data_IF_555698971490
#
_entry.id   IF_555698971490
#
_cell.length_a   1.000
_cell.length_b   1.000
_cell.length_c   1.000
_cell.angle_alpha   90.00
_cell.angle_beta   90.00
_cell.angle_gamma   90.00
#
_symmetry.space_group_name_H-M   'P 1'
#
loop_
_entity.id
_entity.type
_entity.pdbx_description
1 polymer ?
#
# COMPACT_ATOMS: atom_id res chain seq x y z
N UNK A 1 -1.25 35.33 -39.31
CA UNK A 1 -1.50 34.27 -38.97
C UNK A 1 -0.43 33.73 -37.98
N UNK A 2 -0.84 32.66 -37.31
CA UNK A 2 0.17 32.16 -36.35
C UNK A 2 1.64 31.07 -37.20
N UNK A 3 2.66 30.81 -36.72
CA UNK A 3 3.83 30.59 -37.56
C UNK A 3 3.45 29.05 -37.52
N UNK A 4 3.29 28.15 -38.61
CA UNK A 4 2.62 26.72 -39.10
C UNK A 4 3.50 25.96 -37.99
N UNK A 5 3.42 25.56 -36.48
CA UNK A 5 4.64 24.54 -35.77
C UNK A 5 4.94 23.06 -36.40
N UNK A 6 6.41 23.31 -35.93
CA UNK A 6 7.31 22.34 -36.82
C UNK A 6 6.72 20.83 -36.23
N UNK A 7 7.22 19.72 -36.92
CA UNK A 7 7.09 18.38 -36.45
C UNK A 7 7.89 18.06 -35.48
N UNK A 8 8.84 18.51 -34.59
CA UNK A 8 9.74 18.16 -33.60
C UNK A 8 8.45 19.12 -32.62
N UNK A 9 8.62 20.35 -32.86
CA UNK A 9 7.24 21.12 -31.81
C UNK A 9 6.00 20.17 -31.57
N UNK A 10 5.50 19.64 -32.90
CA UNK A 10 4.21 19.47 -32.25
C UNK A 10 4.65 17.84 -31.52
N UNK A 11 5.54 16.91 -31.77
CA UNK A 11 6.11 15.40 -31.12
C UNK A 11 6.64 16.03 -29.70
N UNK A 12 6.96 17.19 -29.76
CA UNK A 12 7.36 17.30 -27.63
C UNK A 12 6.00 18.41 -27.53
N UNK A 13 5.30 18.88 -27.67
CA UNK A 13 3.72 19.02 -27.33
C UNK A 13 2.84 17.82 -27.27
N UNK A 14 2.91 16.93 -27.46
CA UNK A 14 2.02 15.64 -27.85
C UNK A 14 2.87 14.86 -26.16
N UNK A 15 4.38 14.82 -26.82
CA UNK A 15 5.06 14.31 -25.35
C UNK A 15 4.78 14.67 -24.15
N UNK A 16 5.13 15.75 -23.82
CA UNK A 16 4.63 17.21 -22.71
C UNK A 16 3.57 16.63 -22.27
N UNK A 17 2.25 16.78 -23.39
CA UNK A 17 1.02 16.26 -22.49
C UNK A 17 0.90 14.54 -22.45
N UNK A 18 1.44 13.74 -22.80
CA UNK A 18 1.82 12.49 -22.66
C UNK A 18 1.97 12.26 -21.10
N UNK A 19 2.91 13.04 -20.77
CA UNK A 19 3.51 13.48 -19.13
C UNK A 19 2.76 13.70 -18.34
N UNK A 20 2.00 15.00 -18.85
CA UNK A 20 0.80 15.25 -17.78
C UNK A 20 -0.35 14.32 -17.61
N UNK A 21 -0.58 13.34 -18.65
CA UNK A 21 -1.44 11.98 -18.36
C UNK A 21 -1.14 10.98 -17.52
N UNK A 22 0.09 10.84 -18.09
CA UNK A 22 0.41 9.37 -16.63
C UNK A 22 1.12 10.18 -15.22
N UNK A 23 2.04 11.50 -14.69
CA UNK A 23 1.14 12.06 -13.99
C UNK A 23 -0.04 11.74 -13.32
N UNK A 24 -1.00 12.50 -13.78
CA UNK A 24 -2.34 12.38 -13.57
C UNK A 24 -2.35 11.02 -12.84
N UNK A 25 -2.51 9.92 -13.88
CA UNK A 25 -2.75 8.78 -14.14
C UNK A 25 -2.10 7.71 -12.47
N UNK A 26 -0.58 8.27 -11.86
CA UNK A 26 0.00 8.07 -10.95
C UNK A 26 -0.88 7.77 -9.17
N UNK A 27 -1.57 9.11 -9.34
CA UNK A 27 -2.65 9.19 -8.36
C UNK A 27 -3.77 7.74 -8.08
N UNK A 28 -4.14 7.26 -9.26
CA UNK A 28 -4.81 6.50 -9.33
C UNK A 28 -4.33 4.98 -9.49
N UNK A 29 -3.15 5.01 -9.05
CA UNK A 29 -2.74 3.53 -9.05
C UNK A 29 -2.81 2.70 -7.80
N UNK A 30 -3.68 1.74 -7.41
CA UNK A 30 -3.90 1.16 -6.66
C UNK A 30 -2.17 0.43 -6.42
N UNK A 31 -1.51 0.80 -5.31
CA UNK A 31 -0.46 0.62 -5.10
C UNK A 31 -0.19 -0.65 -3.98
N UNK A 32 -1.32 -1.39 -3.71
CA UNK A 32 -1.36 -2.46 -2.67
C UNK A 32 -1.38 -3.89 -3.96
N UNK A 33 -1.86 -3.50 -4.90
CA UNK A 33 -2.13 -4.16 -5.55
C UNK A 33 -0.94 -4.48 -6.93
N UNK A 34 -0.48 -3.15 -6.88
CA UNK A 34 0.86 -3.17 -8.48
C UNK A 34 2.26 -4.36 -7.91
N UNK A 35 2.47 -4.64 -9.35
CA UNK A 35 3.49 -5.67 -8.95
C UNK A 35 5.25 -5.58 -8.85
N UNK A 36 5.03 -4.04 -8.36
CA UNK A 36 6.36 -3.46 -7.83
C UNK A 36 6.07 -3.72 -6.24
N UNK A 37 5.38 -3.80 -5.64
CA UNK A 37 5.28 -3.73 -4.24
C UNK A 37 4.06 -4.67 -3.81
N UNK A 38 3.40 -5.78 -4.52
CA UNK A 38 3.35 -7.10 -3.73
C UNK A 38 4.02 -8.02 -2.79
N UNK A 39 3.74 -7.92 -1.60
CA UNK A 39 4.65 -8.91 -0.90
C UNK A 39 5.18 -10.13 -1.49
N UNK A 40 6.43 -10.64 -1.14
CA UNK A 40 7.69 -11.68 -1.51
C UNK A 40 8.33 -12.04 -0.08
N UNK A 41 8.65 -13.43 -0.09
CA UNK A 41 8.99 -14.10 0.85
C UNK A 41 10.56 -14.41 0.59
N UNK A 42 11.59 -14.40 1.25
CA UNK A 42 12.86 -14.80 0.50
C UNK A 42 13.49 -16.11 0.79
N UNK A 43 13.53 -16.67 -0.51
CA UNK A 43 14.22 -17.77 -0.71
C UNK A 43 14.92 -18.45 0.09
N UNK A 44 15.99 -17.71 0.50
CA UNK A 44 17.17 -18.48 1.50
C UNK A 44 17.01 -17.79 2.73
N UNK A 45 16.21 -17.13 3.08
CA UNK A 45 15.91 -16.16 4.74
C UNK A 45 14.50 -16.50 5.47
N UNK A 46 13.48 -16.80 4.17
CA UNK A 46 12.40 -16.60 4.82
C UNK A 46 12.00 -15.53 5.18
N UNK A 47 12.50 -14.35 4.70
CA UNK A 47 11.82 -12.81 5.46
C UNK A 47 11.16 -12.42 4.59
N UNK A 48 9.65 -11.82 4.40
CA UNK A 48 8.55 -11.25 3.97
C UNK A 48 9.12 -9.88 3.76
N UNK A 49 9.33 -9.17 2.63
CA UNK A 49 9.51 -7.68 1.82
C UNK A 49 8.75 -7.92 1.03
N UNK A 50 8.53 -6.30 0.39
CA UNK A 50 8.31 -6.39 -0.56
C UNK A 50 9.67 -6.58 -2.10
N UNK A 51 8.35 -7.43 -3.24
CA UNK A 51 8.74 -7.54 -4.29
C UNK A 51 10.03 -6.38 -5.05
N UNK A 52 11.06 -7.10 -4.77
CA UNK A 52 12.40 -6.84 -5.28
C UNK A 52 13.26 -7.22 -6.02
N UNK A 53 14.82 -7.07 -6.39
CA UNK A 53 15.84 -7.90 -6.83
C UNK A 53 16.28 -8.31 -6.77
N UNK A 54 17.03 -8.18 -5.50
CA UNK A 54 17.42 -8.60 -4.29
C UNK A 54 16.56 -8.62 -3.06
N UNK A 55 17.06 -9.47 -2.31
CA UNK A 55 16.37 -9.51 -0.62
C UNK A 55 17.28 -8.29 0.29
N UNK A 56 15.97 -7.49 0.61
CA UNK A 56 17.00 -6.04 1.80
C UNK A 56 17.68 -6.74 3.21
N UNK A 57 17.12 -8.01 3.13
CA UNK A 57 18.04 -8.58 4.35
C UNK A 57 19.21 -9.24 4.67
N UNK A 58 19.50 -9.85 2.50
CA UNK A 58 20.26 -10.93 2.59
C UNK A 58 21.23 -10.61 1.03
N UNK A 59 20.73 -10.03 0.67
CA UNK A 59 20.92 -9.64 -0.93
C UNK A 59 21.11 -10.75 -1.72
N UNK A 60 20.02 -11.80 -1.05
CA UNK A 60 19.96 -12.97 -2.44
C UNK A 60 18.99 -12.48 -3.34
N UNK A 61 19.28 -13.58 -4.26
CA UNK A 61 18.46 -13.42 -5.94
C UNK A 61 17.06 -14.04 -5.28
N UNK A 62 16.00 -14.04 -5.98
CA UNK A 62 14.82 -14.72 -5.57
C UNK A 62 14.89 -15.67 -7.11
N UNK A 63 14.72 -16.90 -6.58
CA UNK A 63 14.58 -18.09 -7.38
C UNK A 63 13.52 -17.86 -8.92
N UNK A 64 12.24 -17.57 -8.30
CA UNK A 64 11.80 -17.53 -9.52
C UNK A 64 11.32 -15.88 -9.15
N UNK A 65 11.58 -14.84 -10.03
CA UNK A 65 11.24 -13.22 -10.21
C UNK A 65 10.06 -12.87 -10.69
N UNK A 66 9.13 -12.21 -10.09
CA UNK A 66 7.91 -11.75 -10.65
C UNK A 66 8.29 -10.33 -11.60
N UNK A 67 7.78 -10.00 -12.60
CA UNK A 67 7.61 -8.62 -13.47
C UNK A 67 7.01 -7.58 -12.21
N UNK A 68 7.76 -6.23 -11.82
CA UNK A 68 7.39 -5.18 -11.72
C UNK A 68 6.35 -4.44 -12.22
N UNK A 69 6.32 -4.71 -13.57
CA UNK A 69 5.44 -4.13 -14.41
C UNK A 69 3.60 -4.98 -15.07
N UNK A 70 3.88 -6.66 -14.51
CA UNK A 70 2.73 -7.31 -15.49
C UNK A 70 2.34 -8.43 -14.66
N UNK A 71 3.60 -8.62 -12.98
CA UNK A 71 3.36 -9.72 -12.48
C UNK A 71 3.80 -10.87 -12.95
N UNK A 72 4.09 -11.45 -14.27
CA UNK A 72 4.45 -12.46 -14.54
C UNK A 72 5.24 -13.28 -14.36
N UNK A 73 5.55 -14.39 -13.73
CA UNK A 73 6.88 -15.22 -13.36
C UNK A 73 7.50 -15.96 -14.84
N UNK A 74 6.79 -15.91 -15.48
CA UNK A 74 6.90 -16.67 -16.72
C UNK A 74 7.12 -15.80 -17.84
N UNK A 75 7.80 -15.35 -19.15
CA UNK A 75 7.40 -15.03 -20.56
C UNK A 75 7.02 -16.09 -21.50
N UNK A 76 5.71 -15.94 -21.86
CA UNK A 76 5.16 -16.52 -23.12
C UNK A 76 5.24 -16.09 -24.12
N UNK A 77 6.42 -17.39 -25.16
CA UNK A 77 5.78 -16.50 -26.68
C UNK A 77 4.89 -16.57 -26.95
N UNK A 78 3.62 -16.59 -27.16
CA UNK A 78 2.43 -16.40 -27.68
C UNK A 78 2.40 -14.87 -27.69
N UNK A 79 3.12 -14.05 -26.34
CA UNK A 79 2.92 -12.78 -26.41
C UNK A 79 3.89 -11.61 -27.45
N UNK A 80 4.78 -12.33 -27.90
CA UNK A 80 5.59 -11.76 -29.36
C UNK A 80 6.71 -10.81 -28.81
N UNK A 81 6.38 -9.71 -27.85
CA UNK A 81 7.14 -8.56 -27.93
C UNK A 81 8.23 -9.10 -27.00
N UNK A 82 8.56 -10.04 -26.15
CA UNK A 82 10.06 -10.21 -25.40
C UNK A 82 11.29 -9.69 -26.29
N UNK A 83 12.35 -9.44 -25.87
CA UNK A 83 13.29 -8.95 -26.26
C UNK A 83 14.39 -9.41 -27.21
N UNK A 84 14.71 -10.07 -25.43
CA UNK A 84 15.13 -11.62 -25.61
C UNK A 84 14.50 -12.65 -26.88
N UNK A 85 14.60 -13.60 -27.84
CA UNK A 85 13.93 -14.36 -28.55
C UNK A 85 13.99 -15.77 -27.50
N UNK A 86 13.27 -16.49 -27.22
CA UNK A 86 12.78 -17.56 -26.50
C UNK A 86 12.25 -18.55 -27.16
N UNK A 87 12.48 -19.26 -28.98
CA UNK A 87 11.49 -20.20 -29.07
C UNK A 87 11.51 -21.70 -28.74
N UNK A 88 9.97 -22.26 -28.13
CA UNK A 88 9.49 -23.28 -27.96
C UNK A 88 9.96 -23.49 -26.51
N UNK A 89 10.67 -22.73 -25.64
CA UNK A 89 9.94 -23.03 -24.36
C UNK A 89 9.75 -21.44 -23.46
N UNK A 90 9.11 -21.60 -22.56
CA UNK A 90 8.51 -20.37 -21.11
C UNK A 90 9.98 -20.25 -20.51
N UNK A 91 10.57 -18.68 -20.59
CA UNK A 91 11.74 -18.59 -20.10
C UNK A 91 11.18 -18.29 -18.59
N UNK A 92 11.92 -18.43 -17.50
CA UNK A 92 11.58 -18.31 -16.36
C UNK A 92 12.59 -17.96 -15.50
N UNK A 93 13.30 -17.35 -14.19
CA UNK A 93 14.28 -17.19 -13.47
C UNK A 93 14.84 -16.14 -13.59
N UNK A 94 16.16 -16.13 -14.25
CA UNK A 94 17.26 -15.00 -14.41
C UNK A 94 16.98 -14.48 -15.94
N UNK A 95 16.50 -15.74 -16.73
CA UNK A 95 16.44 -15.04 -18.43
C UNK A 95 15.11 -14.69 -19.12
N UNK A 96 13.92 -14.49 -18.06
CA UNK A 96 13.05 -13.86 -17.92
C UNK A 96 13.37 -12.35 -17.87
N UNK A 97 13.99 -12.22 -16.83
CA UNK A 97 14.62 -10.29 -16.45
C UNK A 97 15.37 -9.68 -17.86
N UNK A 98 14.83 -8.13 -17.94
CA UNK A 98 15.65 -7.58 -18.77
C UNK A 98 16.06 -6.12 -18.42
N UNK A 99 15.74 -5.60 -17.17
CA UNK A 99 16.02 -4.68 -16.15
C UNK A 99 16.02 -4.43 -14.63
N UNK A 100 16.63 -3.84 -13.77
CA UNK A 100 15.81 -3.60 -12.65
C UNK A 100 15.59 -2.44 -12.85
N UNK A 101 14.26 -1.60 -11.87
CA UNK A 101 14.06 -0.56 -12.08
C UNK A 101 14.57 0.55 -11.22
N UNK A 102 15.20 1.35 -10.81
CA UNK A 102 16.10 2.96 -10.05
C UNK A 102 14.99 3.30 -8.88
N UNK A 103 13.46 3.50 -9.47
CA UNK A 103 12.54 3.69 -8.36
C UNK A 103 11.74 2.85 -7.55
N UNK A 104 11.65 1.52 -7.99
CA UNK A 104 11.07 0.19 -7.19
C UNK A 104 11.60 -0.72 -6.44
N UNK A 105 13.53 -0.75 -7.07
CA UNK A 105 14.41 -2.00 -6.86
C UNK A 105 13.81 -3.23 -7.37
N UNK A 106 12.88 -3.31 -8.32
CA UNK A 106 12.55 -4.49 -9.01
C UNK A 106 12.53 -5.18 -10.28
N UNK A 107 12.71 -6.32 -10.38
CA UNK A 107 12.80 -7.02 -11.68
C UNK A 107 11.80 -6.25 -12.96
N UNK A 108 12.43 -5.94 -13.92
CA UNK A 108 11.55 -6.03 -15.17
C UNK A 108 11.41 -7.11 -15.87
N UNK A 109 10.20 -7.78 -16.65
CA UNK A 109 10.91 -8.84 -17.19
C UNK A 109 11.58 -7.93 -18.76
N UNK A 110 11.79 -8.93 -19.86
CA UNK A 110 12.58 -8.61 -21.02
C UNK A 110 11.34 -8.17 -22.46
N UNK A 111 10.00 -8.20 -21.91
CA UNK A 111 9.24 -7.47 -22.61
C UNK A 111 9.10 -6.20 -22.97
N UNK A 112 9.53 -5.79 -24.10
CA UNK A 112 9.69 -4.45 -24.51
C UNK A 112 8.74 -3.45 -24.15
N UNK A 113 7.71 -3.58 -24.29
CA UNK A 113 6.50 -3.04 -23.46
C UNK A 113 6.67 -2.68 -22.02
N UNK A 114 7.89 -3.48 -21.19
CA UNK A 114 7.34 -3.42 -19.82
C UNK A 114 8.92 -2.89 -19.83
N UNK A 115 10.01 -2.76 -20.42
CA UNK A 115 11.16 -1.80 -20.25
C UNK A 115 10.95 -0.55 -20.51
N UNK A 116 9.54 -0.70 -21.85
CA UNK A 116 9.75 0.72 -22.82
C UNK A 116 8.56 1.99 -21.46
N UNK A 117 7.85 0.73 -20.90
CA UNK A 117 6.75 1.83 -20.24
C UNK A 117 7.00 2.06 -18.17
N UNK A 118 7.79 0.62 -17.86
CA UNK A 118 8.08 0.26 -16.46
C UNK A 118 8.73 2.38 -15.31
N UNK A 119 9.84 2.75 -16.14
CA UNK A 119 10.23 3.69 -15.49
C UNK A 119 9.74 5.14 -15.52
N UNK A 120 8.64 5.27 -16.75
CA UNK A 120 7.70 5.93 -16.99
C UNK A 120 6.49 6.02 -15.76
N UNK A 121 6.39 5.06 -15.30
CA UNK A 121 4.71 4.80 -15.17
C UNK A 121 5.06 4.45 -13.43
N UNK A 122 6.22 3.80 -13.31
CA UNK A 122 6.58 3.45 -11.45
C UNK A 122 5.59 3.85 -10.91
N UNK A 123 5.03 3.62 -9.74
CA UNK A 123 4.43 4.17 -8.72
C UNK A 123 5.19 4.63 -7.62
N UNK A 124 6.11 4.15 -7.21
CA UNK A 124 7.62 4.48 -6.53
C UNK A 124 8.24 5.35 -7.14
N UNK A 125 8.27 6.23 -8.26
CA UNK A 125 9.33 6.89 -8.36
C UNK A 125 9.43 8.21 -7.80
N UNK A 126 8.59 8.81 -7.12
CA UNK A 126 8.57 9.80 -5.99
C UNK A 126 7.98 9.13 -4.23
N UNK A 127 7.95 7.99 -3.91
CA UNK A 127 7.80 7.23 -2.58
C UNK A 127 9.05 7.76 -1.79
N UNK A 128 8.99 8.31 -0.80
CA UNK A 128 9.29 8.43 0.10
C UNK A 128 8.51 8.33 1.75
N UNK A 129 8.46 8.06 2.93
CA UNK A 129 7.69 7.83 3.86
C UNK A 129 7.73 8.96 4.55
N UNK A 130 6.31 9.29 5.23
CA UNK A 130 6.24 10.60 5.77
C UNK A 130 6.81 10.69 7.17
N UNK A 131 6.74 9.84 7.86
CA UNK A 131 7.24 9.55 9.32
C UNK A 131 8.79 9.08 9.40
N UNK A 132 9.53 8.22 8.83
CA UNK A 132 10.60 7.82 8.98
C UNK A 132 11.57 8.57 7.87
N UNK A 133 11.11 9.34 7.24
CA UNK A 133 11.77 10.10 5.87
C UNK A 133 12.55 9.31 4.91
N UNK A 134 12.28 7.93 4.80
CA UNK A 134 13.32 6.91 4.53
C UNK A 134 12.68 6.77 2.79
N UNK A 135 13.50 6.25 1.99
CA UNK A 135 13.24 5.95 0.41
C UNK A 135 12.91 4.36 0.34
N UNK A 136 12.48 4.22 -0.84
CA UNK A 136 12.32 2.54 -1.06
C UNK A 136 13.55 1.97 -0.50
N UNK A 137 14.74 2.62 -0.53
CA UNK A 137 15.96 1.65 -0.79
C UNK A 137 16.45 1.25 0.48
N UNK A 138 15.86 2.08 1.49
CA UNK A 138 16.11 2.14 2.73
C UNK A 138 15.06 1.44 4.13
N UNK A 139 14.07 0.31 3.24
CA UNK A 139 13.35 -0.35 4.17
C UNK A 139 12.91 -1.66 3.45
N UNK A 140 13.02 -2.61 4.16
CA UNK A 140 12.23 -4.18 3.67
C UNK A 140 10.91 -4.00 3.13
N UNK A 141 10.09 -3.36 3.57
CA UNK A 141 8.29 -3.72 3.51
C UNK A 141 8.29 -2.93 2.67
N UNK A 142 6.49 -3.29 2.25
CA UNK A 142 5.67 -2.40 1.11
C UNK A 142 5.44 -1.18 1.56
N UNK A 143 4.85 -0.11 0.66
CA UNK A 143 4.72 0.57 0.37
C UNK A 143 3.10 0.72 -0.04
N UNK A 144 2.77 1.95 1.28
CA UNK A 144 1.14 2.33 1.11
C UNK A 144 1.12 3.90 1.10
N UNK A 145 -0.38 4.29 0.37
CA UNK A 145 -0.85 5.60 1.08
C UNK A 145 -1.80 5.88 1.70
N UNK A 146 -1.66 6.88 2.60
CA UNK A 146 -2.97 7.37 3.51
C UNK A 146 -4.09 7.73 3.03
N UNK A 147 -5.33 7.35 3.23
CA UNK A 147 -6.39 7.13 2.44
C UNK A 147 -6.90 8.96 2.73
N UNK A 148 -6.24 9.73 3.89
CA UNK A 148 -6.81 11.05 4.21
C UNK A 148 -5.53 11.94 3.60
N UNK A 149 -4.48 11.56 3.63
CA UNK A 149 -3.42 12.77 3.27
C UNK A 149 -2.85 12.33 1.73
N UNK A 150 -3.29 11.03 1.69
CA UNK A 150 -2.12 11.11 0.33
C UNK A 150 -1.05 10.85 0.14
N UNK A 151 -0.31 10.91 1.11
CA UNK A 151 1.45 10.60 1.52
C UNK A 151 1.27 8.57 1.42
N UNK A 152 2.83 8.70 1.29
CA UNK A 152 2.98 7.54 1.04
C UNK A 152 4.21 6.85 2.61
N UNK A 153 3.86 5.98 2.71
CA UNK A 153 4.00 4.94 4.50
C UNK A 153 4.78 3.75 4.34
N UNK A 154 5.49 3.78 5.05
CA UNK A 154 5.93 2.06 5.16
C UNK A 154 5.18 1.59 5.68
N UNK A 155 5.06 0.07 5.16
CA UNK A 155 4.72 -0.97 6.09
C UNK A 155 4.72 -1.05 7.52
N UNK A 156 5.74 -0.59 8.16
CA UNK A 156 5.86 -0.21 9.59
C UNK A 156 4.94 0.76 10.04
N UNK A 157 5.28 2.21 9.22
CA UNK A 157 4.59 3.27 10.03
C UNK A 157 3.17 3.17 9.57
N UNK A 158 2.59 2.78 8.37
CA UNK A 158 1.41 2.71 8.04
C UNK A 158 0.15 3.10 8.73
N UNK A 159 -0.02 2.34 9.87
CA UNK A 159 -0.86 2.05 11.01
C UNK A 159 -1.28 3.22 12.09
N UNK A 160 -0.18 3.71 12.44
CA UNK A 160 0.40 4.83 13.52
C UNK A 160 0.10 6.12 12.92
N UNK A 161 0.55 6.13 11.55
CA UNK A 161 0.15 7.30 10.59
C UNK A 161 -1.66 7.14 10.28
N UNK A 162 -2.22 6.45 9.83
CA UNK A 162 -3.78 5.90 9.85
C UNK A 162 -4.45 6.09 10.92
N UNK A 163 -3.68 5.94 12.22
CA UNK A 163 -4.95 6.55 13.09
C UNK A 163 -5.14 8.08 13.62
N UNK A 164 -3.18 8.47 13.28
CA UNK A 164 -3.16 9.79 13.76
C UNK A 164 -3.82 11.01 12.53
N UNK A 165 -3.76 10.58 11.48
CA UNK A 165 -3.56 11.47 10.23
C UNK A 165 -4.40 12.67 9.95
N UNK A 166 -6.35 12.52 10.78
CA UNK A 166 -7.25 13.41 10.71
C UNK A 166 -6.87 14.11 11.25
N UNK A 167 -5.60 14.09 12.93
CA UNK A 167 -5.50 15.15 13.75
C UNK A 167 -4.21 16.17 12.98
N UNK A 168 -5.15 17.85 13.36
CA UNK A 168 -4.39 18.77 13.35
C UNK A 168 -3.55 18.86 14.77
N UNK A 169 -1.87 18.99 14.28
CA UNK A 169 -1.11 19.63 15.67
C UNK A 169 -1.79 21.21 16.37
N UNK A 170 -2.44 21.82 15.37
CA UNK A 170 -2.78 23.50 15.62
C UNK A 170 -4.04 23.12 16.60
N UNK A 171 -4.34 23.36 17.74
CA UNK A 171 -5.13 23.02 18.46
C UNK A 171 -6.36 24.61 18.68
N UNK A 172 -5.72 25.36 18.15
CA UNK A 172 -6.07 26.78 17.96
C UNK A 172 -7.13 26.82 16.47
N UNK A 173 -6.98 25.85 15.52
CA UNK A 173 -8.12 25.90 14.30
C UNK A 173 -7.34 27.11 13.51
N UNK A 174 -6.04 28.16 13.81
CA UNK A 174 -6.05 29.63 13.30
C UNK A 174 -5.56 28.99 12.20
N UNK A 175 -5.84 30.11 11.32
CA UNK A 175 -5.22 30.70 9.73
C UNK A 175 -3.96 30.48 9.95
N UNK A 176 -2.84 29.92 9.40
CA UNK A 176 -0.97 30.55 9.11
C UNK A 176 -0.74 31.74 8.64
N UNK A 177 -1.77 31.97 7.75
CA UNK A 177 -1.39 33.00 7.27
C UNK A 177 -2.19 34.49 7.95
N UNK A 178 -3.11 34.23 8.57
CA UNK A 178 -3.12 35.66 9.55
C UNK A 178 -4.04 35.32 10.87
N UNK A 179 -3.75 34.49 11.65
CA UNK A 179 -4.37 34.10 12.83
C UNK A 179 -6.07 34.25 13.12
N UNK A 180 -6.82 34.69 12.05
CA UNK A 180 -8.31 34.08 11.76
C UNK A 180 -8.83 32.78 11.92
N UNK A 181 -10.06 32.38 12.41
CA UNK A 181 -10.08 31.00 12.47
C UNK A 181 -10.14 30.49 10.75
N UNK A 182 -9.87 28.97 10.66
CA UNK A 182 -9.54 28.70 9.00
C UNK A 182 -10.83 27.71 9.34
N UNK A 183 -11.45 27.62 8.39
CA UNK A 183 -12.55 27.15 7.44
C UNK A 183 -12.09 26.09 6.61
N UNK A 184 -10.74 25.59 5.91
CA UNK A 184 -10.31 24.31 5.45
C UNK A 184 -8.83 23.91 5.98
N UNK A 185 -8.66 22.63 6.06
CA UNK A 185 -7.23 21.80 6.65
C UNK A 185 -6.59 21.19 5.85
N UNK A 186 -5.47 21.09 6.16
CA UNK A 186 -4.73 20.49 4.95
C UNK A 186 -4.06 19.23 5.62
N UNK A 187 -4.73 18.06 5.49
CA UNK A 187 -4.18 16.41 6.18
C UNK A 187 -2.94 16.40 5.68
N UNK A 188 -1.93 17.02 4.40
CA UNK A 188 -0.63 16.58 4.31
C UNK A 188 0.70 17.68 5.28
N UNK A 189 -0.08 19.14 5.40
CA UNK A 189 0.56 20.39 6.19
C UNK A 189 0.40 20.26 8.19
N UNK A 190 -0.78 19.41 8.05
CA UNK A 190 -1.56 19.62 9.28
C UNK A 190 -1.77 21.04 10.08
N UNK A 191 -1.78 22.03 8.69
CA UNK A 191 -2.52 23.78 9.25
C UNK A 191 -3.53 23.40 8.05
N UNK A 192 -4.07 24.92 9.11
CA UNK A 192 -5.42 25.11 8.68
C UNK A 192 -5.21 26.95 7.53
N UNK A 193 -6.54 27.44 7.31
CA UNK A 193 -6.59 28.19 6.39
C UNK A 193 -7.83 28.39 6.09
N UNK A 194 -7.94 30.44 5.86
CA UNK A 194 -9.37 30.58 5.82
C UNK A 194 -9.84 30.96 4.75
N UNK A 195 -10.79 30.94 4.28
CA UNK A 195 -11.26 31.49 2.90
C UNK A 195 -10.83 32.37 1.99
N UNK A 196 -10.44 33.19 2.63
CA UNK A 196 -9.70 34.05 2.13
C UNK A 196 -8.13 34.23 1.24
N UNK A 197 -7.24 33.14 2.33
CA UNK A 197 -6.16 32.43 1.58
C UNK A 197 -6.22 31.67 1.24
N UNK A 198 -7.33 30.87 1.08
CA UNK A 198 -7.33 29.72 -0.04
C UNK A 198 -7.88 30.07 -1.57
N UNK A 199 -8.89 31.27 -1.02
CA UNK A 199 -9.24 31.91 -2.49
C UNK A 199 -8.12 32.87 -3.13
N UNK A 200 -7.52 33.21 -2.73
CA UNK A 200 -6.22 34.26 -3.01
C UNK A 200 -4.96 33.83 -4.17
N UNK A 201 -5.07 32.36 -3.60
CA UNK A 201 -4.39 31.92 -4.98
C UNK A 201 -4.70 31.07 -5.71
N UNK A 202 -6.06 31.06 -6.00
CA UNK A 202 -6.71 30.24 -6.75
C UNK A 202 -7.26 31.59 -8.03
N UNK A 203 -6.03 32.05 -8.76
CA UNK A 203 -5.99 32.98 -9.83
C UNK A 203 -6.94 32.33 -11.19
N UNK A 204 -8.30 32.98 -10.85
CA UNK A 204 -9.14 32.88 -12.20
C UNK A 204 -10.30 31.51 -12.60
N UNK A 205 -10.25 30.72 -11.27
CA UNK A 205 -12.31 29.92 -11.39
C UNK A 205 -12.48 29.34 -10.25
N UNK A 206 -14.02 29.40 -10.02
CA UNK A 206 -14.13 28.77 -9.08
C UNK A 206 -14.45 27.37 -9.70
N UNK A 207 -13.33 26.23 -8.58
CA UNK A 207 -14.06 24.93 -8.60
C UNK A 207 -15.70 24.50 -8.02
N UNK A 208 -15.85 23.42 -8.23
CA UNK A 208 -16.63 22.35 -7.98
C UNK A 208 -16.13 21.61 -7.24
N UNK A 209 -15.26 21.25 -7.13
CA UNK A 209 -13.93 20.27 -6.10
C UNK A 209 -13.52 21.30 -5.30
N UNK A 210 -13.15 20.51 -3.70
CA UNK A 210 -12.03 21.29 -3.15
C UNK A 210 -11.52 22.08 -2.82
N UNK A 211 -10.89 23.33 -2.57
CA UNK A 211 -9.86 24.02 -2.96
C UNK A 211 -8.69 23.47 -2.89
N UNK A 212 -7.53 23.81 -3.29
CA UNK A 212 -5.97 23.11 -3.42
C UNK A 212 -5.41 24.47 -1.99
N UNK A 213 -4.38 23.37 -1.74
CA UNK A 213 -3.94 23.90 -0.45
C UNK A 213 -2.62 25.38 -0.21
N UNK A 214 -2.83 25.77 -0.33
CA UNK A 214 -2.12 27.78 -0.21
C UNK A 214 -0.08 26.98 0.15
N UNK A 215 0.24 25.87 0.45
CA UNK A 215 1.69 25.37 0.77
C UNK A 215 1.63 24.47 -0.27
N UNK A 216 1.43 23.34 -0.24
CA UNK A 216 1.16 21.76 -0.97
C UNK A 216 1.14 21.69 -2.24
N UNK A 217 -0.57 22.64 -2.37
CA UNK A 217 -1.36 22.29 -3.17
C UNK A 217 -2.28 21.12 -3.24
N UNK A 218 -2.36 20.58 -2.66
CA UNK A 218 -3.35 19.25 -2.18
C UNK A 218 -4.33 19.69 -1.80
N UNK A 219 -5.40 18.56 -2.10
CA UNK A 219 -6.79 19.28 -1.69
C UNK A 219 -7.39 19.52 -0.08
N UNK A 220 -7.78 20.31 -0.23
CA UNK A 220 -8.36 20.68 1.45
C UNK A 220 -9.84 20.12 1.87
N UNK A 221 -9.76 20.23 3.12
CA UNK A 221 -10.86 19.07 3.42
C UNK A 221 -11.46 20.65 4.48
N UNK A 222 -13.10 20.36 4.22
CA UNK A 222 -14.00 21.76 5.11
C UNK A 222 -12.84 20.70 7.10
N UNK A 223 -13.05 22.14 7.69
CA UNK A 223 -12.59 21.75 8.87
C UNK A 223 -12.99 20.84 10.21
N UNK A 224 -14.63 21.69 9.25
CA UNK A 224 -16.19 21.09 10.56
C UNK A 224 -16.32 19.31 9.95
N UNK A 225 -15.82 19.45 8.99
CA UNK A 225 -15.64 17.77 7.83
C UNK A 225 -15.00 16.78 8.65
N UNK A 226 -13.97 17.33 9.50
CA UNK A 226 -12.90 16.19 9.88
C UNK A 226 -13.55 15.82 11.33
N UNK A 227 -13.71 14.77 11.77
CA UNK A 227 -14.16 13.67 12.48
C UNK A 227 -12.86 13.85 13.86
N UNK A 228 -12.47 15.10 13.95
CA UNK A 228 -11.57 15.68 15.25
C UNK A 228 -12.05 14.97 16.38
N UNK A 229 -11.50 13.58 16.91
CA UNK A 229 -11.31 12.97 18.41
C UNK A 229 -10.65 14.50 19.46
N UNK A 230 -11.73 15.17 20.09
CA UNK A 230 -10.90 15.23 21.35
C UNK A 230 -10.03 14.60 22.69
N UNK A 231 -10.62 13.32 22.12
CA UNK A 231 -10.21 12.24 23.37
C UNK A 231 -8.80 11.60 22.26
N UNK A 232 -7.84 11.73 22.86
CA UNK A 232 -6.54 10.89 22.41
C UNK A 232 -5.94 9.89 23.31
N UNK A 233 -7.02 8.84 22.82
CA UNK A 233 -6.35 7.55 23.26
C UNK A 233 -4.84 7.10 22.35
N UNK A 234 -3.87 7.38 23.56
CA UNK A 234 -3.04 6.31 23.31
C UNK A 234 -2.56 4.99 22.47
N UNK A 235 -2.91 4.19 21.84
CA UNK A 235 -2.59 2.79 21.55
C UNK A 235 -1.35 2.76 21.52
N UNK A 236 -0.56 2.60 22.82
CA UNK A 236 0.25 2.18 22.92
C UNK A 236 -0.06 0.25 23.45
N UNK A 237 1.07 -0.47 23.79
CA UNK A 237 1.15 -1.69 24.75
C UNK A 237 0.67 -1.78 26.01
N UNK A 238 -0.37 -1.63 26.39
CA UNK A 238 -0.47 -1.65 27.89
C UNK A 238 0.24 -2.76 28.32
N UNK A 239 1.49 -2.27 29.09
CA UNK A 239 2.07 -3.52 29.46
C UNK A 239 0.94 -3.32 30.93
N UNK A 240 1.16 -4.28 31.50
CA UNK A 240 -0.08 -4.87 32.62
C UNK A 240 0.00 -3.99 34.16
N UNK A 241 0.03 -2.92 34.29
CA UNK A 241 -0.15 -2.20 35.60
C UNK A 241 -0.38 -3.14 36.56
N UNK A 242 0.74 -3.92 37.57
CA UNK A 242 0.14 -4.07 38.67
C UNK A 242 -0.68 -2.73 39.31
N UNK A 243 -1.63 -3.41 40.03
CA UNK A 243 -2.26 -2.72 40.74
C UNK A 243 -0.89 -2.14 42.42
N UNK A 244 -1.07 -1.09 42.26
CA UNK A 244 -0.39 -0.57 43.85
C UNK A 244 -1.63 -0.34 44.46
N UNK A 245 -1.91 -0.98 45.41
CA UNK A 245 -2.85 -0.75 46.66
C UNK A 245 -1.65 -0.42 47.23
N UNK A 246 -1.65 0.94 47.72
CA UNK A 246 -0.73 1.40 48.77
C UNK A 246 -1.18 0.92 50.33
N UNK A 247 -0.16 0.92 50.67
CA UNK A 247 -0.08 1.13 52.60
C UNK A 247 0.61 0.76 53.50
N UNK A 248 1.36 1.76 54.36
CA UNK A 248 1.79 1.54 55.48
C UNK A 248 3.33 0.49 55.83
N UNK A 249 4.58 0.67 56.06
CA UNK A 249 5.43 0.72 56.84
C UNK A 249 5.83 -0.43 57.71
N UNK A 250 7.17 -0.38 58.07
CA UNK A 250 8.14 -1.37 58.70
C UNK A 250 8.77 -3.12 58.87
N UNK A 251 9.61 -3.05 59.49
CA UNK A 251 10.23 -4.19 59.97
C UNK A 251 10.01 -5.83 59.50
N UNK A 252 10.64 -6.41 58.93
CA UNK A 252 12.10 -6.68 59.20
C UNK A 252 12.70 -8.23 59.44
N UNK A 253 13.94 -8.53 59.99
CA UNK A 253 14.13 -10.22 60.92
C UNK A 253 14.24 -11.31 59.50
N UNK A 254 14.93 -11.69 59.49
CA UNK A 254 15.50 -13.58 59.64
C UNK A 254 14.46 -14.05 58.37
N UNK A 255 15.14 -14.85 57.21
CA UNK A 255 14.38 -15.94 56.55
C UNK A 255 14.81 -17.29 57.31
N UNK A 256 14.97 -18.48 56.78
CA UNK A 256 15.23 -19.93 56.32
C UNK A 256 15.76 -20.61 55.41
N UNK A 257 16.17 -21.54 55.10
CA UNK A 257 16.82 -22.34 54.24
C UNK A 257 15.50 -23.40 53.70
N UNK A 258 16.23 -24.49 53.18
CA UNK A 258 15.50 -26.04 52.55
C UNK A 258 13.97 -25.63 52.07
N UNK A 259 13.51 -26.55 50.89
CA UNK A 259 14.26 -27.54 50.09
C UNK A 259 13.58 -28.86 50.60
N UNK A 260 13.62 -29.52 49.42
CA UNK A 260 13.95 -31.05 49.19
C UNK A 260 12.19 -31.35 48.83
N UNK A 261 12.17 -32.36 48.09
CA UNK A 261 10.95 -33.30 48.03
C UNK A 261 9.93 -34.20 47.93
N UNK A 262 8.74 -34.68 47.68
CA UNK A 262 7.97 -35.54 48.66
C UNK A 262 6.06 -35.70 48.19
N UNK A 263 6.48 -36.75 47.93
CA UNK A 263 5.36 -37.26 46.91
C UNK A 263 4.26 -37.85 48.16
N UNK A 264 2.95 -37.52 48.05
CA UNK A 264 1.64 -38.82 48.60
C UNK A 264 0.75 -38.29 49.81
N UNK A 265 -0.24 -38.38 49.81
CA UNK A 265 -1.31 -39.07 49.07
C UNK A 265 -2.72 -39.15 49.39
N UNK A 266 -3.72 -39.20 48.65
CA UNK A 266 -5.42 -38.60 48.78
C UNK A 266 -6.51 -38.08 49.75
N UNK A 267 -7.20 -37.86 49.65
CA UNK A 267 -8.39 -38.44 48.43
C UNK A 267 -9.50 -37.86 49.10
N UNK A 268 -10.37 -37.46 48.03
CA UNK A 268 -11.96 -37.54 47.92
C UNK A 268 -12.61 -36.53 46.83
N UNK A 269 -13.52 -37.39 46.18
CA UNK A 269 -14.94 -36.22 45.58
C UNK A 269 -14.95 -35.43 44.46
N UNK A 270 -15.10 -35.23 43.10
CA UNK A 270 -15.46 -34.16 42.00
C UNK A 270 -15.72 -35.28 40.55
N UNK A 271 -17.01 -35.92 40.53
CA UNK A 271 -16.98 -36.53 39.34
C UNK A 271 -17.85 -35.20 38.68
N UNK A 272 -17.31 -35.00 37.14
CA UNK A 272 -17.81 -34.25 36.31
C UNK A 272 -17.06 -34.74 34.50
N UNK A 273 -16.98 -35.27 34.16
CA UNK A 273 -16.58 -35.44 32.69
C UNK A 273 -17.62 -35.03 31.88
N UNK A 274 -17.68 -33.92 30.54
CA UNK A 274 -18.37 -33.87 29.71
C UNK A 274 -17.72 -33.83 28.51
N UNK A 275 -17.41 -34.59 27.27
CA UNK A 275 -17.08 -34.50 26.47
C UNK A 275 -18.47 -35.30 25.57
N UNK A 276 -18.98 -34.05 24.19
CA UNK A 276 -19.70 -34.85 23.70
C UNK A 276 -19.07 -33.91 22.34
N UNK A 277 -18.93 -35.11 21.25
CA UNK A 277 -18.78 -34.98 20.02
C UNK A 277 -20.12 -34.93 19.48
N UNK A 278 -20.31 -33.94 18.86
CA UNK A 278 -22.03 -34.04 17.51
C UNK A 278 -20.60 -33.75 15.91
N UNK A 279 -20.68 -34.49 15.73
CA UNK A 279 -20.73 -34.57 13.90
C UNK A 279 -21.73 -33.99 13.10
N UNK A 280 -21.91 -33.91 12.05
CA UNK A 280 -22.64 -33.32 10.81
C UNK A 280 -23.68 -32.04 10.99
N UNK A 281 -23.63 -31.37 9.15
CA UNK A 281 -23.69 -31.92 8.42
C UNK A 281 -22.97 -30.50 7.13
N UNK A 282 -22.36 -31.25 6.05
CA UNK A 282 -21.55 -29.93 4.82
C UNK A 282 -22.85 -30.22 3.75
N UNK A 283 -23.52 -29.41 3.57
CA UNK A 283 -24.30 -28.74 3.03
C UNK A 283 -23.40 -28.19 1.45
N UNK A 284 -23.44 -28.74 0.19
CA UNK A 284 -22.67 -28.68 -1.00
C UNK A 284 -23.94 -28.44 -1.81
N UNK A 285 -23.95 -26.99 -2.04
CA UNK A 285 -24.39 -26.24 -3.62
C UNK A 285 -23.52 -26.49 -4.67
N UNK A 286 -23.41 -27.68 -5.48
CA UNK A 286 -23.19 -27.85 -6.99
C UNK A 286 -24.11 -27.24 -7.99
N UNK A 287 -23.97 -26.17 -8.18
CA UNK A 287 -24.38 -25.90 -9.52
C UNK A 287 -23.99 -26.03 -10.56
N UNK A 288 -23.82 -27.42 -11.23
CA UNK A 288 -22.86 -27.85 -13.00
C UNK A 288 -24.60 -27.42 -13.58
N UNK A 289 -24.39 -26.63 -14.66
CA UNK A 289 -25.14 -27.28 -15.71
C UNK A 289 -24.29 -26.91 -16.90
N UNK A 290 -24.40 -28.01 -17.57
CA UNK A 290 -23.15 -27.92 -18.93
C UNK A 290 -23.86 -29.27 -20.30
N UNK A 291 -23.99 -28.92 -21.28
CA UNK A 291 -23.93 -29.46 -22.71
C UNK A 291 -25.53 -29.72 -23.01
N UNK A 292 -25.86 -30.71 -24.17
CA UNK A 292 -25.85 -29.71 -25.30
C UNK A 292 -27.29 -30.39 -26.34
N UNK A 293 -27.50 -30.83 -27.72
CA UNK A 293 -26.47 -30.05 -28.83
C UNK A 293 -27.67 -28.91 -30.20
N UNK A 294 -26.95 -28.21 -30.78
CA UNK A 294 -27.72 -27.21 -31.74
C UNK A 294 -28.84 -28.37 -32.93
N UNK A 295 -29.50 -27.32 -33.29
CA UNK A 295 -30.09 -27.56 -34.50
C UNK A 295 -29.93 -26.59 -36.09
N UNK A 296 -29.40 -27.07 -36.67
CA UNK A 296 -28.14 -26.51 -38.21
C UNK A 296 -29.56 -26.74 -39.28
N UNK A 297 -30.08 -25.42 -39.70
CA UNK A 297 -30.86 -25.56 -41.26
C UNK A 297 -30.39 -24.12 -41.66
N UNK A 298 -30.36 -25.18 -43.24
CA UNK A 298 -29.08 -24.00 -44.08
C UNK A 298 -30.17 -23.73 -45.11
N UNK A 299 -30.15 -22.09 -45.74
CA UNK A 299 -30.93 -21.98 -46.68
C UNK A 299 -30.22 -21.02 -47.81
N UNK A 300 -30.01 -21.94 -48.86
CA UNK A 300 -29.07 -21.27 -49.78
C UNK A 300 -29.73 -20.92 -50.99
N UNK A 301 -29.63 -19.16 -51.64
CA UNK A 301 -30.70 -18.75 -52.80
C UNK A 301 -29.82 -17.51 -53.23
N UNK A 302 -29.16 -17.53 -54.06
CA UNK A 302 -28.93 -16.63 -55.23
C UNK A 302 -29.65 -14.90 -55.21
N UNK A 303 -29.18 -14.55 -55.92
CA UNK A 303 -29.41 -13.49 -56.85
C UNK A 303 -29.02 -11.71 -55.93
N UNK A 304 -28.51 -10.87 -55.80
CA UNK A 304 -27.90 -10.56 -57.59
C UNK A 304 -26.86 -9.75 -57.58
#
# INVERSE_FOLDING_TARGET
>A
MPKKKTGQRKKAEKQKLRQKEIRNAREHVDLAQHPCNLAMECDKCQKKQKSRAFCYFCSAVQRLPACAQCGKMKCMLKSGDCVVRHPGVFTTGMGMVGAICDFCEAWVCHGRKCLTSHACTCPLADAVCLECERGVWEHGGRVFRCCFCQGFLCEDDQFEHQASCQVLESETYKCQSCNRIGQYSCLRCKTCFCDEHVRRRQAGKPSRNAPPCPRCGYMLHLTADLSMSTRSHRYGRQGAATADDDDDDDDGSYGNATGYSGYDGGMEGGDYSYSESDDDEDESEDEESDEDEPENSANTSKNT
#
